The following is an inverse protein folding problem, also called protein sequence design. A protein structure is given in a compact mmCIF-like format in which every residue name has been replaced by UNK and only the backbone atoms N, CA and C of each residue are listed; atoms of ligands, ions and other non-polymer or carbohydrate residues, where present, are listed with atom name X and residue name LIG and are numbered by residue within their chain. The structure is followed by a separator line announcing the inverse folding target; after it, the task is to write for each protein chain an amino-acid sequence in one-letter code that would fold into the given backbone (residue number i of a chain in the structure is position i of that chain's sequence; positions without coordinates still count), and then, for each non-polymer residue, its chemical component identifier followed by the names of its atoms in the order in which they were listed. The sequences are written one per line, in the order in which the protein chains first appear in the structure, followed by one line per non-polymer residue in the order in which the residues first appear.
data_IF_981959051648
#
_entry.id   IF_981959051648
#
_cell.length_a   1.000
_cell.length_b   1.000
_cell.length_c   1.000
_cell.angle_alpha   90.00
_cell.angle_beta   90.00
_cell.angle_gamma   90.00
#
_symmetry.space_group_name_H-M   'P 1'
#
loop_
_entity.id
_entity.type
_entity.pdbx_description
1 polymer ?
#
# COMPACT_ATOMS: atom_id res chain seq x y z
N UNK A 1 -7.17 9.02 -4.87
CA UNK A 1 -7.41 10.56 -4.09
C UNK A 1 -8.59 11.22 -4.51
N UNK A 2 -8.81 12.20 -3.72
CA UNK A 2 -10.23 13.26 -4.66
C UNK A 2 -9.11 14.52 -4.60
N UNK A 3 -8.97 15.47 -5.87
CA UNK A 3 -8.63 16.59 -6.30
C UNK A 3 -9.67 17.49 -6.65
N UNK A 4 -9.28 18.96 -6.31
CA UNK A 4 -10.53 19.85 -7.10
C UNK A 4 -10.12 19.95 -8.43
N UNK A 5 -11.57 19.62 -9.43
CA UNK A 5 -11.58 19.47 -10.95
C UNK A 5 -10.74 20.63 -11.49
N UNK A 6 -10.58 21.80 -11.40
CA UNK A 6 -9.93 22.85 -12.00
C UNK A 6 -8.13 22.87 -12.07
N UNK A 7 -7.40 21.68 -10.69
CA UNK A 7 -6.53 21.29 -10.85
C UNK A 7 -5.95 20.83 -11.24
N UNK A 8 -6.54 19.03 -11.80
CA UNK A 8 -6.32 18.16 -12.15
C UNK A 8 -5.33 18.22 -13.35
N UNK A 9 -5.30 18.88 -14.37
CA UNK A 9 -4.73 19.20 -15.18
C UNK A 9 -3.07 19.93 -14.59
N UNK A 10 -2.65 19.74 -13.22
CA UNK A 10 -1.19 20.44 -13.15
C UNK A 10 -0.95 18.74 -12.35
N UNK A 11 -1.60 17.73 -12.35
CA UNK A 11 -1.00 16.44 -11.76
C UNK A 11 -1.27 15.41 -12.31
N UNK A 12 -1.84 15.25 -13.15
CA UNK A 12 -2.21 14.31 -14.75
C UNK A 12 -1.89 14.22 -15.94
N UNK A 13 -1.35 13.83 -16.31
CA UNK A 13 -0.87 13.62 -18.13
C UNK A 13 -2.70 13.48 -18.82
N UNK A 14 -2.56 13.95 -19.63
CA UNK A 14 -3.79 14.10 -20.39
C UNK A 14 -5.07 14.31 -20.07
N UNK A 15 -5.49 15.33 -18.56
CA UNK A 15 -6.54 15.21 -17.95
C UNK A 15 -7.98 14.98 -18.39
N UNK A 16 -8.99 14.11 -17.76
CA UNK A 16 -10.25 14.24 -18.10
C UNK A 16 -10.80 13.81 -17.01
N UNK A 17 -12.05 14.39 -16.78
CA UNK A 17 -13.13 14.33 -15.28
C UNK A 17 -13.50 13.04 -15.21
N UNK A 18 -12.73 12.54 -13.73
CA UNK A 18 -13.42 11.38 -13.35
C UNK A 18 -14.24 11.29 -11.73
N UNK A 19 -15.12 12.03 -11.93
CA UNK A 19 -16.02 12.03 -10.53
C UNK A 19 -16.35 10.50 -9.66
N UNK A 20 -16.10 9.17 -10.29
CA UNK A 20 -16.16 8.23 -9.97
C UNK A 20 -15.22 7.64 -9.90
N UNK A 21 -13.39 8.11 -9.66
CA UNK A 21 -12.64 7.32 -9.17
C UNK A 21 -12.20 5.69 -9.70
N UNK A 22 -12.48 5.41 -11.09
CA UNK A 22 -13.12 4.51 -11.64
C UNK A 22 -11.69 4.60 -12.76
N UNK A 23 -11.11 5.56 -13.33
CA UNK A 23 -9.66 5.39 -13.66
C UNK A 23 -8.72 5.73 -13.55
N UNK A 24 -7.55 5.31 -14.36
CA UNK A 24 -6.05 5.33 -13.33
C UNK A 24 -5.68 6.37 -14.27
N UNK A 25 -4.76 7.20 -13.78
CA UNK A 25 -4.59 8.32 -14.86
C UNK A 25 -2.91 8.32 -14.45
N UNK A 26 -1.68 8.42 -15.59
CA UNK A 26 -0.57 8.61 -15.30
C UNK A 26 0.02 10.01 -14.46
N UNK A 27 0.68 9.60 -13.08
CA UNK A 27 0.91 10.73 -12.52
C UNK A 27 1.83 11.75 -13.36
N UNK A 28 2.11 13.29 -13.60
CA UNK A 28 3.33 13.58 -13.87
C UNK A 28 4.41 13.53 -12.89
N UNK A 29 5.90 13.33 -13.21
CA UNK A 29 6.89 12.64 -12.49
C UNK A 29 6.77 14.19 -11.75
N UNK A 30 7.08 15.05 -11.92
CA UNK A 30 7.33 16.64 -10.87
C UNK A 30 6.24 16.11 -9.89
N UNK A 31 5.27 15.75 -9.95
CA UNK A 31 4.40 15.65 -9.09
C UNK A 31 3.61 14.64 -8.06
N UNK A 32 4.98 13.46 -8.31
CA UNK A 32 4.90 12.11 -7.52
C UNK A 32 5.42 12.15 -6.18
N UNK A 33 6.09 12.69 -5.86
CA UNK A 33 6.59 13.02 -4.65
C UNK A 33 5.53 13.87 -3.81
N UNK A 34 4.83 14.67 -4.10
CA UNK A 34 3.63 15.62 -3.58
C UNK A 34 2.92 14.91 -2.69
N UNK A 35 2.80 13.59 -3.73
CA UNK A 35 1.21 13.06 -3.03
C UNK A 35 1.66 11.54 -3.22
N UNK A 36 3.11 11.36 -2.62
CA UNK A 36 3.43 9.45 -2.57
C UNK A 36 2.56 8.62 -1.82
N UNK A 37 1.07 8.80 -1.28
CA UNK A 37 0.09 7.86 -0.16
C UNK A 37 -0.92 7.72 -1.84
N UNK A 38 -0.77 8.47 -2.82
CA UNK A 38 -1.95 8.41 -3.71
C UNK A 38 -1.23 7.85 -5.42
N UNK A 39 -0.11 7.35 -5.32
CA UNK A 39 0.74 7.08 -6.10
C UNK A 39 1.19 5.50 -6.39
N UNK A 40 0.19 4.70 -7.25
CA UNK A 40 0.74 3.74 -7.32
C UNK A 40 2.52 3.18 -8.04
N UNK A 41 2.93 2.02 -7.38
CA UNK A 41 4.65 1.72 -7.98
C UNK A 41 4.31 2.36 -9.20
N UNK A 42 3.47 2.07 -10.07
CA UNK A 42 3.79 2.52 -11.90
C UNK A 42 3.54 4.05 -12.26
N UNK A 43 3.71 4.24 -10.73
CA UNK A 43 3.60 5.77 -11.10
C UNK A 43 1.91 6.39 -11.73
N UNK A 44 0.93 5.77 -11.40
CA UNK A 44 -0.48 5.82 -11.75
C UNK A 44 -1.52 6.37 -10.48
N UNK A 45 -2.45 7.23 -10.35
CA UNK A 45 -3.43 7.04 -9.21
C UNK A 45 -4.81 7.57 -9.98
N UNK A 46 -5.50 6.43 -8.94
CA UNK A 46 -7.18 6.86 -9.12
C UNK A 46 -7.76 7.70 -9.00
N UNK A 47 -7.95 8.74 -10.12
CA UNK A 47 -8.02 10.19 -9.57
C UNK A 47 -9.75 10.12 -9.36
N UNK A 48 -9.87 10.89 -7.94
CA UNK A 48 -11.38 11.15 -8.37
C UNK A 48 -11.72 12.96 -8.36
N UNK A 49 -12.12 13.80 -9.33
CA UNK A 49 -12.42 15.00 -9.61
C UNK A 49 -13.57 15.56 -8.98
N UNK A 50 -13.34 16.36 -7.95
CA UNK A 50 -14.25 17.20 -7.04
C UNK A 50 -14.85 18.26 -7.86
N UNK A 51 -16.05 18.44 -8.39
CA UNK A 51 -16.98 19.59 -9.04
C UNK A 51 -17.63 20.41 -7.69
N UNK A 52 -17.28 21.93 -7.92
CA UNK A 52 -17.65 22.82 -6.92
C UNK A 52 -19.49 22.63 -7.04
N UNK A 53 -20.08 22.53 -8.37
CA UNK A 53 -20.75 22.47 -8.93
C UNK A 53 -22.20 21.37 -8.08
N UNK A 54 -21.45 20.10 -8.77
CA UNK A 54 -21.83 18.96 -8.02
C UNK A 54 -21.72 18.46 -6.46
N UNK A 55 -20.71 19.06 -5.82
CA UNK A 55 -20.48 19.05 -4.28
C UNK A 55 -19.64 19.70 -3.64
N UNK A 56 -20.39 20.96 -3.51
CA UNK A 56 -19.70 22.30 -2.62
C UNK A 56 -19.33 22.40 -1.48
N UNK A 57 -19.72 21.39 -0.60
CA UNK A 57 -19.18 21.05 0.72
C UNK A 57 -17.95 20.23 0.55
N UNK A 58 -17.79 19.29 -0.21
CA UNK A 58 -16.92 18.59 -0.18
C UNK A 58 -15.56 19.15 -1.00
N UNK A 59 -15.73 20.41 -2.04
CA UNK A 59 -14.97 21.15 -2.73
C UNK A 59 -14.39 21.81 -1.94
N UNK A 60 -15.00 22.95 -0.68
CA UNK A 60 -15.07 23.66 0.09
C UNK A 60 -13.34 22.96 1.43
N UNK A 61 -13.68 21.89 1.39
CA UNK A 61 -13.16 20.91 2.30
C UNK A 61 -12.00 20.81 1.82
N UNK A 62 -11.58 20.11 0.33
CA UNK A 62 -10.26 20.07 -0.33
C UNK A 62 -9.64 21.74 -0.15
N UNK A 63 -10.25 22.58 -0.83
CA UNK A 63 -10.03 24.49 -0.80
C UNK A 63 -9.48 24.71 0.23
N UNK A 64 -10.02 24.78 1.34
CA UNK A 64 -9.30 25.09 2.58
C UNK A 64 -7.89 24.37 3.13
N UNK A 65 -8.10 22.96 2.60
CA UNK A 65 -6.85 21.99 3.16
C UNK A 65 -5.61 22.62 1.88
N UNK A 66 -6.08 22.74 0.93
CA UNK A 66 -5.28 23.93 -0.23
C UNK A 66 -4.48 24.52 0.09
N UNK A 67 -5.55 25.65 0.53
CA UNK A 67 -5.10 27.14 1.55
C UNK A 67 -3.48 26.72 2.16
N UNK A 68 -4.12 25.79 3.34
CA UNK A 68 -3.68 25.73 4.30
C UNK A 68 -1.89 24.72 3.92
N UNK A 69 -2.02 24.21 2.99
CA UNK A 69 -0.89 23.12 2.47
C UNK A 69 -0.31 23.32 1.40
N UNK A 70 -0.70 24.14 0.30
CA UNK A 70 -0.61 23.83 -1.35
C UNK A 70 -1.42 22.98 -2.20
N UNK A 71 -1.69 22.60 -1.52
CA UNK A 71 -2.05 20.96 -2.06
C UNK A 71 -4.09 20.95 -2.50
N UNK A 72 -4.36 20.88 -3.41
CA UNK A 72 -5.61 20.68 -3.79
C UNK A 72 -5.89 19.19 -4.04
N UNK A 73 -5.69 18.54 -3.15
CA UNK A 73 -5.82 17.00 -3.18
C UNK A 73 -5.54 16.31 -2.25
N UNK A 74 -6.56 15.77 -1.26
CA UNK A 74 -6.59 14.72 -0.20
C UNK A 74 -6.81 13.21 -0.62
N UNK A 75 -6.64 12.67 0.11
CA UNK A 75 -6.74 10.92 0.17
C UNK A 75 -7.88 10.41 0.65
N UNK A 76 -8.38 9.82 -0.18
CA UNK A 76 -10.04 9.30 -0.26
C UNK A 76 -9.90 7.70 -0.56
N UNK A 77 -10.87 7.47 0.86
CA UNK A 77 -10.84 5.35 0.53
C UNK A 77 -12.27 5.54 1.15
N UNK A 78 -12.72 4.43 0.95
CA UNK A 78 -13.57 3.94 1.51
C UNK A 78 -14.08 3.83 3.19
N UNK A 79 -15.34 4.60 3.40
CA UNK A 79 -15.39 4.67 4.86
C UNK A 79 -15.76 3.06 5.23
N UNK A 80 -14.76 2.36 5.53
CA UNK A 80 -15.55 0.81 5.73
C UNK A 80 -14.06 0.21 6.73
N UNK A 81 -14.56 -1.09 7.09
CA UNK A 81 -13.06 -1.58 8.12
C UNK A 81 -13.19 -3.06 7.17
N UNK A 82 -11.94 -4.01 6.91
CA UNK A 82 -11.84 -4.95 6.42
C UNK A 82 -12.98 -5.70 6.70
N UNK A 83 -13.47 -6.65 5.27
CA UNK A 83 -14.80 -7.51 5.67
C UNK A 83 -16.28 -6.78 6.16
N UNK A 84 -16.08 -5.76 6.21
CA UNK A 84 -17.24 -4.59 6.29
C UNK A 84 -17.54 -3.43 5.24
N UNK A 85 -19.18 -4.02 4.77
CA UNK A 85 -19.17 -3.00 3.95
C UNK A 85 -19.10 -1.33 3.91
N UNK A 86 -19.05 -0.96 3.02
CA UNK A 86 -19.43 0.88 3.54
C UNK A 86 -20.24 1.43 4.47
N UNK A 87 -20.38 2.39 5.46
CA UNK A 87 -21.23 2.45 6.30
C UNK A 87 -22.20 3.14 5.51
N UNK A 88 -23.26 3.42 5.90
CA UNK A 88 -24.89 4.05 5.92
C UNK A 88 -25.46 4.69 6.43
N UNK A 89 -25.06 4.16 8.17
CA UNK A 89 -25.40 5.34 9.56
C UNK A 89 -24.84 5.70 10.36
N UNK A 90 -25.03 6.62 10.68
CA UNK A 90 -24.27 7.58 11.56
C UNK A 90 -23.94 6.76 12.70
N UNK A 91 -24.82 5.90 13.59
CA UNK A 91 -23.96 4.95 14.33
C UNK A 91 -23.11 3.88 13.90
N UNK A 92 -23.14 3.53 12.49
CA UNK A 92 -21.52 2.77 12.32
C UNK A 92 -20.28 3.55 12.61
N UNK A 93 -20.54 4.80 11.65
CA UNK A 93 -19.74 6.34 11.52
C UNK A 93 -19.19 5.72 13.43
N UNK A 94 -19.87 6.17 14.60
CA UNK A 94 -19.16 6.11 15.56
C UNK A 94 -18.87 4.44 16.22
N UNK A 95 -19.39 4.01 15.78
CA UNK A 95 -18.60 2.26 16.50
C UNK A 95 -17.31 2.55 15.36
N UNK A 96 -17.12 3.16 14.44
CA UNK A 96 -15.50 2.83 13.61
C UNK A 96 -14.52 4.07 14.56
N UNK A 97 -15.46 5.19 15.01
CA UNK A 97 -14.63 6.03 16.05
C UNK A 97 -14.04 5.72 16.79
N UNK A 98 -14.76 4.67 18.08
CA UNK A 98 -14.94 4.10 19.12
C UNK A 98 -13.57 2.93 18.56
N UNK A 99 -13.78 1.79 17.96
CA UNK A 99 -12.43 1.13 17.42
C UNK A 99 -11.32 1.91 17.23
N UNK A 100 -11.03 3.04 16.96
CA UNK A 100 -9.60 3.54 16.93
C UNK A 100 -9.01 3.77 15.73
N UNK A 101 -9.94 3.76 14.76
CA UNK A 101 -9.86 3.98 13.31
C UNK A 101 -9.17 5.00 12.91
N UNK A 102 -10.07 6.07 13.51
CA UNK A 102 -9.73 7.61 13.09
C UNK A 102 -9.26 8.55 14.19
N UNK A 103 -8.84 9.74 14.02
CA UNK A 103 -8.47 10.73 14.92
C UNK A 103 -10.03 11.43 15.35
N UNK A 104 -10.72 11.70 14.38
CA UNK A 104 -11.89 12.90 14.56
C UNK A 104 -12.91 11.99 13.39
N UNK A 105 -14.42 12.24 13.81
CA UNK A 105 -15.31 11.69 12.75
C UNK A 105 -16.17 13.51 12.73
N UNK A 106 -16.27 13.55 11.11
CA UNK A 106 -17.05 14.41 10.67
C UNK A 106 -18.38 14.15 10.57
N UNK A 107 -19.51 14.32 11.52
CA UNK A 107 -21.05 13.93 10.81
C UNK A 107 -21.72 15.23 10.47
N UNK A 108 -22.24 15.65 9.30
CA UNK A 108 -22.63 16.89 9.40
C UNK A 108 -22.02 18.12 10.14
N UNK A 109 -22.78 18.48 10.95
CA UNK A 109 -22.51 20.06 11.69
C UNK A 109 -21.80 19.73 12.91
N UNK A 110 -21.23 18.62 13.33
CA UNK A 110 -20.50 17.69 14.03
C UNK A 110 -19.39 17.24 13.77
N UNK A 111 -18.64 17.45 14.97
CA UNK A 111 -17.06 17.24 15.15
C UNK A 111 -16.75 15.99 15.97
N UNK A 112 -16.24 14.78 16.50
CA UNK A 112 -16.05 14.02 17.10
C UNK A 112 -14.62 13.90 17.46
N UNK A 113 -13.86 13.61 18.27
CA UNK A 113 -13.09 13.00 18.66
C UNK A 113 -12.95 12.40 20.50
N UNK A 114 -11.89 12.01 20.55
CA UNK A 114 -11.36 11.07 21.90
C UNK A 114 -10.23 11.47 22.42
N UNK A 115 -9.70 11.85 23.55
CA UNK A 115 -8.33 12.43 23.43
C UNK A 115 -7.61 10.47 23.94
N UNK A 116 -7.94 9.89 23.84
CA UNK A 116 -7.04 8.37 23.43
C UNK A 116 -7.87 7.81 22.62
N UNK A 117 -7.96 8.08 21.19
CA UNK A 117 -8.54 7.44 20.19
C UNK A 117 -7.40 7.06 19.05
N UNK A 118 -6.19 6.42 19.80
CA UNK A 118 -5.28 6.21 18.76
C UNK A 118 -5.16 4.59 20.14
N UNK A 119 -5.92 3.67 19.71
CA UNK A 119 -5.82 2.21 20.05
C UNK A 119 -4.37 1.76 18.74
N UNK A 120 -3.31 2.42 18.64
CA UNK A 120 -2.42 1.68 18.60
C UNK A 120 -1.94 1.05 19.52
N UNK A 121 -2.40 -0.44 19.86
CA UNK A 121 -2.00 -1.21 20.68
C UNK A 121 -0.39 -1.49 20.90
N UNK A 122 0.30 -1.28 19.57
CA UNK A 122 1.68 -1.46 19.21
C UNK A 122 2.49 -0.09 19.04
N UNK A 123 3.19 0.74 19.29
CA UNK A 123 4.11 1.83 18.70
C UNK A 123 4.56 1.53 17.07
N UNK A 124 5.01 2.35 16.62
CA UNK A 124 4.87 2.76 15.09
C UNK A 124 6.34 1.87 15.62
N UNK A 125 6.87 0.67 14.80
CA UNK A 125 7.46 0.30 14.51
C UNK A 125 7.95 0.40 13.12
N UNK A 126 9.02 1.10 13.09
CA UNK A 126 10.30 1.40 11.32
C UNK A 126 9.63 -0.33 10.64
N UNK A 127 8.59 -0.06 9.89
CA UNK A 127 8.20 -1.54 9.20
C UNK A 127 9.53 -1.30 8.27
N UNK A 128 9.86 -2.60 7.78
CA UNK A 128 10.48 -3.51 6.95
C UNK A 128 10.24 -2.98 5.67
N UNK A 129 11.59 -2.85 4.75
CA UNK A 129 11.65 -1.90 3.38
C UNK A 129 10.32 -3.21 2.67
N UNK A 130 9.65 -2.75 1.93
CA UNK A 130 8.84 -3.62 1.12
C UNK A 130 9.63 -4.48 0.54
N UNK A 131 10.86 -3.84 0.14
CA UNK A 131 11.87 -4.77 -0.91
C UNK A 131 12.71 -5.71 0.37
N UNK A 132 12.89 -5.60 1.61
CA UNK A 132 13.26 -6.89 2.40
C UNK A 132 12.21 -7.75 2.92
N UNK A 133 11.44 -7.46 3.12
CA UNK A 133 10.19 -7.71 3.06
C UNK A 133 9.87 -8.89 2.23
N UNK A 134 9.45 -8.78 0.77
CA UNK A 134 9.82 -9.24 -0.53
C UNK A 134 10.55 -10.49 -0.21
N UNK A 135 11.87 -10.21 -0.26
CA UNK A 135 12.80 -10.99 -0.37
C UNK A 135 12.93 -12.41 0.90
N UNK A 136 12.49 -11.65 1.67
CA UNK A 136 12.58 -12.23 3.59
C UNK A 136 11.35 -13.26 3.28
N UNK A 137 10.41 -13.25 3.01
CA UNK A 137 8.93 -14.00 2.32
C UNK A 137 9.40 -14.94 1.06
N UNK A 138 10.05 -15.05 0.62
CA UNK A 138 10.57 -16.00 -0.69
C UNK A 138 11.24 -16.71 -0.39
N UNK A 139 12.30 -16.44 1.05
CA UNK A 139 13.42 -17.00 1.36
C UNK A 139 12.29 -17.97 2.25
N UNK A 140 11.17 -17.54 3.00
CA UNK A 140 10.11 -18.47 4.01
C UNK A 140 9.53 -19.46 3.28
N UNK A 141 9.25 -18.84 2.54
CA UNK A 141 7.88 -19.61 1.19
C UNK A 141 9.20 -20.36 0.42
N UNK A 142 10.68 -20.65 0.44
CA UNK A 142 11.38 -21.95 -0.09
C UNK A 142 10.94 -23.43 0.84
N UNK A 143 10.69 -23.12 2.26
CA UNK A 143 10.75 -24.23 3.02
C UNK A 143 9.56 -24.85 2.59
N UNK A 144 8.78 -23.94 2.84
CA UNK A 144 7.11 -24.71 2.73
C UNK A 144 6.80 -24.99 0.94
N UNK A 145 8.04 -24.94 0.38
CA UNK A 145 7.59 -25.20 -0.96
C UNK A 145 8.55 -26.73 -0.86
N UNK A 146 9.64 -26.73 -0.53
CA UNK A 146 10.52 -28.56 0.32
C UNK A 146 9.68 -28.71 0.53
N UNK A 147 8.91 -29.18 1.55
CA UNK A 147 8.25 -29.85 2.07
C UNK A 147 6.65 -30.22 1.49
N UNK A 148 6.37 -29.65 0.98
CA UNK A 148 4.45 -29.74 0.23
C UNK A 148 5.19 -30.28 -1.15
N UNK A 149 5.78 -29.52 -1.83
CA UNK A 149 5.49 -29.70 -3.27
C UNK A 149 6.69 -30.95 -3.65
N UNK A 150 6.32 -31.94 -4.31
CA UNK A 150 6.83 -33.36 -5.47
C UNK A 150 7.45 -32.86 -6.46
N UNK A 151 7.39 -32.13 -6.89
CA UNK A 151 7.84 -31.96 -8.42
C UNK A 151 9.11 -30.72 -7.54
N UNK A 152 10.00 -31.43 -8.22
CA UNK A 152 11.78 -30.90 -7.80
C UNK A 152 11.71 -29.72 -9.10
N UNK A 153 11.33 -29.95 -10.24
CA UNK A 153 11.88 -28.87 -11.12
C UNK A 153 10.88 -27.49 -10.84
N UNK A 154 9.84 -27.67 -10.22
CA UNK A 154 9.22 -26.22 -9.83
C UNK A 154 10.19 -25.85 -8.71
N UNK A 155 10.68 -26.56 -7.58
CA UNK A 155 11.80 -25.89 -6.74
C UNK A 155 13.05 -25.21 -7.55
N UNK A 156 13.67 -26.52 -8.32
CA UNK A 156 14.77 -25.58 -9.09
C UNK A 156 14.55 -24.26 -9.78
N UNK A 157 12.98 -24.32 -10.26
CA UNK A 157 12.84 -23.12 -10.74
C UNK A 157 12.63 -22.02 -10.06
N UNK A 158 12.31 -22.26 -8.99
CA UNK A 158 12.09 -21.56 -7.63
C UNK A 158 13.14 -20.33 -7.43
N UNK A 159 13.96 -21.12 -7.04
CA UNK A 159 15.59 -21.20 -6.27
C UNK A 159 16.19 -20.40 -7.83
N UNK A 160 15.91 -20.58 -9.22
CA UNK A 160 16.59 -19.90 -9.65
C UNK A 160 16.41 -18.37 -9.74
N UNK A 161 14.78 -18.27 -9.79
CA UNK A 161 14.07 -16.74 -9.69
C UNK A 161 14.79 -16.16 -8.20
N UNK A 162 14.89 -16.56 -7.11
CA UNK A 162 15.23 -16.64 -5.94
C UNK A 162 16.70 -15.83 -5.76
N UNK A 163 17.31 -16.55 -6.62
CA UNK A 163 19.10 -16.25 -6.58
C UNK A 163 19.03 -14.82 -7.59
N UNK A 164 18.30 -14.71 -8.74
CA UNK A 164 17.87 -13.40 -9.18
C UNK A 164 17.27 -12.35 -8.43
N UNK A 165 16.38 -12.44 -7.76
CA UNK A 165 15.81 -11.21 -6.67
C UNK A 165 16.60 -10.84 -5.73
N UNK A 166 17.63 -12.06 -5.03
CA UNK A 166 18.75 -11.93 -3.88
C UNK A 166 19.90 -11.31 -4.17
N UNK A 167 19.86 -11.13 -6.02
CA UNK A 167 21.36 -11.12 -6.65
C UNK A 167 22.56 -11.67 -5.89
N UNK A 168 22.27 -13.16 -5.72
CA UNK A 168 23.24 -13.87 -5.04
C UNK A 168 23.95 -15.23 -5.94
N UNK A 169 24.62 -15.92 -6.01
CA UNK A 169 25.04 -17.11 -6.51
C UNK A 169 24.10 -18.45 -5.68
N UNK A 170 22.80 -18.46 -5.50
CA UNK A 170 21.88 -19.59 -5.17
C UNK A 170 21.93 -20.65 -6.21
N UNK A 171 22.32 -21.61 -5.94
CA UNK A 171 22.00 -23.22 -6.89
C UNK A 171 21.06 -23.76 -5.88
N UNK A 172 19.94 -25.30 -7.15
CA UNK A 172 19.94 -26.05 -6.02
C UNK A 172 19.54 -27.28 -7.72
N UNK A 173 19.99 -28.57 -6.68
CA UNK A 173 20.00 -29.53 -8.30
C UNK A 173 18.81 -30.39 -8.15
N UNK A 174 18.51 -30.32 -7.07
CA UNK A 174 17.07 -31.27 -6.15
C UNK A 174 17.40 -32.04 -5.35
N UNK A 175 19.03 -32.41 -4.75
CA UNK A 175 19.16 -32.88 -3.70
C UNK A 175 20.05 -31.50 -2.34
N UNK A 176 21.19 -30.73 -3.19
CA UNK A 176 21.79 -29.95 -2.37
C UNK A 176 21.55 -28.48 -3.13
N UNK A 177 21.52 -28.12 -1.96
CA UNK A 177 21.72 -26.46 -2.47
C UNK A 177 23.42 -25.79 -2.64
N UNK A 178 23.80 -25.00 -3.28
CA UNK A 178 24.87 -24.57 -3.37
C UNK A 178 24.87 -23.07 -3.35
N UNK A 179 25.48 -22.31 -2.32
CA UNK A 179 25.60 -20.77 -2.25
C UNK A 179 26.79 -20.52 -1.99
N UNK A 180 27.21 -19.19 -3.34
CA UNK A 180 28.59 -19.03 -3.56
C UNK A 180 29.67 -20.27 -3.92
N UNK A 181 29.38 -21.07 -4.80
CA UNK A 181 30.03 -21.96 -4.97
C UNK A 181 30.13 -23.67 -3.28
N UNK A 182 29.48 -22.74 -2.53
CA UNK A 182 29.76 -23.90 -1.19
C UNK A 182 28.43 -24.64 -1.23
N UNK A 183 28.41 -26.21 -0.60
CA UNK A 183 27.16 -26.71 -0.16
C UNK A 183 26.81 -26.35 1.04
N UNK A 184 25.32 -26.29 1.10
CA UNK A 184 24.36 -26.04 2.16
C UNK A 184 23.33 -26.77 2.30
N UNK A 185 23.22 -27.13 3.63
CA UNK A 185 22.09 -28.05 4.25
C UNK A 185 20.81 -27.07 3.87
N UNK A 186 19.83 -28.34 3.44
CA UNK A 186 18.23 -27.91 3.52
C UNK A 186 18.16 -27.24 4.68
N UNK A 187 18.29 -28.06 5.90
CA UNK A 187 17.72 -27.57 7.26
C UNK A 187 18.36 -26.14 7.65
N UNK A 188 19.49 -25.90 6.94
CA UNK A 188 20.48 -24.52 7.32
C UNK A 188 19.94 -23.62 6.63
N UNK A 189 19.90 -23.65 4.88
CA UNK A 189 19.50 -23.11 4.09
C UNK A 189 18.21 -21.38 4.67
N UNK A 190 17.66 -21.18 4.89
CA UNK A 190 16.75 -20.39 5.29
C UNK A 190 17.63 -19.62 6.39
N UNK A 191 18.34 -20.00 7.20
CA UNK A 191 18.77 -19.07 8.45
C UNK A 191 20.37 -18.41 7.15
N UNK A 192 20.64 -19.17 6.45
CA UNK A 192 21.48 -19.11 5.79
C UNK A 192 21.40 -17.61 4.86
N UNK A 193 20.38 -17.85 4.05
CA UNK A 193 20.07 -16.91 3.01
C UNK A 193 19.18 -15.97 3.82
N UNK A 194 18.75 -16.09 5.27
CA UNK A 194 18.57 -14.68 5.55
C UNK A 194 19.68 -14.27 6.25
N UNK A 195 20.31 -14.36 6.31
CA UNK A 195 21.84 -13.80 7.33
C UNK A 195 22.36 -12.99 6.26
N UNK A 196 22.15 -13.37 4.59
CA UNK A 196 22.99 -12.06 3.37
C UNK A 196 21.63 -10.91 2.83
N UNK A 197 20.79 -11.41 3.93
CA UNK A 197 19.64 -10.37 2.96
C UNK A 197 20.19 -8.73 3.55
#
# INVERSE_FOLDING_TARGET
PSILEEYMGEFVTNPNPSPYMQIAFKIKDSKKNSIPAAVHVDGTSRIHTVSKTVNPKYWNLINEFRLLTGLPIVLNTSFNRHHIPTISEPRQALEHLLDGCMDYLAINDYLISFDDNRIATEPFKNEETESYSLKRDCIKRLITLLEIEKDKKSIIQYVKNLSKLLNIDLSFDGQIFKLEGKNVKQSEIQNTLLAVL
#
